data_IF_065910264196
#
_entry.id   IF_065910264196
#
_cell.length_a   1.000
_cell.length_b   1.000
_cell.length_c   1.000
_cell.angle_alpha   90.00
_cell.angle_beta   90.00
_cell.angle_gamma   90.00
#
_symmetry.space_group_name_H-M   'P 1'
#
loop_
_entity.id
_entity.type
_entity.pdbx_description
1 polymer ?
#
# COMPACT_ATOMS: atom_id res chain seq x y z
N UNK A 1 19.30 20.08 -23.84
CA UNK A 1 18.33 20.36 -22.42
C UNK A 1 18.33 19.59 -21.66
N UNK A 2 18.24 18.83 -20.38
CA UNK A 2 18.41 17.97 -19.85
C UNK A 2 16.76 17.72 -20.37
N UNK A 3 16.53 16.09 -20.44
CA UNK A 3 15.55 15.32 -20.45
C UNK A 3 14.20 16.29 -19.03
N UNK A 4 13.11 16.32 -19.48
CA UNK A 4 12.14 16.78 -18.14
C UNK A 4 11.89 15.84 -17.27
N UNK A 5 12.40 14.11 -17.55
CA UNK A 5 12.29 13.28 -16.96
C UNK A 5 13.91 13.60 -15.74
N UNK A 6 14.91 13.83 -16.05
CA UNK A 6 15.72 14.23 -15.50
C UNK A 6 15.89 15.08 -14.51
N UNK A 7 14.52 15.90 -14.57
CA UNK A 7 14.51 17.00 -13.76
C UNK A 7 14.09 16.72 -12.93
N UNK A 8 12.88 15.51 -12.95
CA UNK A 8 11.50 15.23 -12.33
C UNK A 8 12.53 14.61 -11.28
N UNK A 9 13.40 13.68 -11.82
CA UNK A 9 13.72 12.49 -10.98
C UNK A 9 14.80 13.35 -10.13
N UNK A 10 15.59 14.58 -10.20
CA UNK A 10 16.11 15.46 -9.54
C UNK A 10 15.62 15.63 -7.96
N UNK A 11 14.37 16.40 -8.70
CA UNK A 11 13.30 16.38 -7.50
C UNK A 11 12.44 15.79 -7.08
N UNK A 12 12.47 14.38 -7.39
CA UNK A 12 11.86 13.67 -6.33
C UNK A 12 12.56 12.88 -5.42
N UNK A 13 14.22 13.01 -5.80
CA UNK A 13 15.49 13.02 -5.17
C UNK A 13 15.44 13.40 -3.85
N UNK A 14 15.36 14.93 -4.71
CA UNK A 14 15.38 16.12 -3.37
C UNK A 14 13.99 16.26 -2.14
N UNK A 15 13.18 15.68 -2.61
CA UNK A 15 11.78 15.10 -1.64
C UNK A 15 11.91 13.77 -0.84
N UNK A 16 12.95 13.23 -1.49
CA UNK A 16 12.97 12.18 -0.19
C UNK A 16 13.97 12.16 0.28
N UNK A 17 15.52 13.32 0.35
CA UNK A 17 15.92 13.78 1.19
C UNK A 17 15.69 14.76 2.43
N UNK A 18 14.29 15.33 2.06
CA UNK A 18 13.62 16.18 2.44
C UNK A 18 12.45 15.33 3.48
N UNK A 19 12.26 14.43 3.38
CA UNK A 19 10.94 13.47 4.42
C UNK A 19 9.72 13.79 3.49
N UNK A 20 9.74 14.55 2.33
CA UNK A 20 8.30 14.83 1.62
C UNK A 20 8.32 13.12 0.69
N UNK A 21 7.81 12.99 1.42
CA UNK A 21 7.29 10.68 0.78
C UNK A 21 6.55 11.03 0.00
N UNK A 22 5.44 11.96 0.20
CA UNK A 22 4.56 12.03 -0.80
C UNK A 22 4.58 12.76 -2.28
N UNK A 23 5.46 13.47 -2.19
CA UNK A 23 6.11 14.19 -3.20
C UNK A 23 6.89 13.39 -3.66
N UNK A 24 7.57 13.15 -3.62
CA UNK A 24 8.49 12.17 -3.80
C UNK A 24 8.31 11.04 -4.95
N UNK A 25 7.11 9.63 -4.22
CA UNK A 25 6.22 9.30 -4.75
C UNK A 25 5.38 9.99 -6.00
N UNK A 26 5.21 10.75 -6.39
CA UNK A 26 4.21 11.72 -7.11
C UNK A 26 5.09 11.98 -8.56
N UNK A 27 6.21 12.20 -8.13
CA UNK A 27 7.34 12.51 -8.68
C UNK A 27 7.85 11.49 -9.48
N UNK A 28 8.29 10.20 -8.97
CA UNK A 28 8.73 9.05 -9.45
C UNK A 28 7.28 8.50 -10.45
N UNK A 29 5.98 8.50 -9.68
CA UNK A 29 5.09 8.34 -10.77
C UNK A 29 4.96 8.55 -12.06
N UNK A 30 5.21 9.96 -11.91
CA UNK A 30 4.99 11.25 -13.17
C UNK A 30 6.39 10.31 -14.02
N UNK A 31 7.62 10.24 -13.43
CA UNK A 31 8.72 9.82 -14.25
C UNK A 31 8.38 8.38 -14.80
N UNK A 32 7.75 7.12 -14.11
CA UNK A 32 7.77 6.03 -14.57
C UNK A 32 6.84 5.83 -16.18
N UNK A 33 5.58 6.98 -16.14
CA UNK A 33 4.88 7.02 -16.98
C UNK A 33 5.44 7.73 -18.05
N UNK A 34 6.62 8.83 -17.96
CA UNK A 34 7.12 9.15 -19.14
C UNK A 34 7.65 8.20 -19.38
N UNK A 35 8.81 7.68 -18.62
CA UNK A 35 10.03 6.32 -19.16
C UNK A 35 9.47 5.15 -19.70
N UNK A 36 8.37 4.87 -19.23
CA UNK A 36 7.41 3.42 -20.05
C UNK A 36 6.67 4.34 -21.51
N UNK A 37 6.70 5.66 -21.54
CA UNK A 37 5.64 6.50 -22.72
C UNK A 37 6.92 6.52 -23.92
N UNK A 38 8.24 6.52 -23.62
CA UNK A 38 9.43 6.30 -24.32
C UNK A 38 9.72 5.13 -24.29
N UNK A 39 9.20 3.92 -23.85
CA UNK A 39 10.00 2.40 -23.75
C UNK A 39 11.27 2.59 -23.32
N UNK A 40 12.10 3.60 -22.37
CA UNK A 40 12.93 3.67 -22.23
C UNK A 40 13.32 2.79 -20.84
N UNK A 41 13.01 1.61 -20.81
CA UNK A 41 12.99 0.44 -19.77
C UNK A 41 14.16 0.41 -18.47
N UNK A 42 15.36 0.73 -19.25
CA UNK A 42 16.42 1.00 -18.70
C UNK A 42 16.47 1.91 -17.14
N UNK A 43 15.91 3.54 -17.77
CA UNK A 43 15.42 4.64 -17.26
C UNK A 43 14.11 4.25 -16.31
N UNK A 44 13.41 3.76 -16.42
CA UNK A 44 11.80 2.89 -15.83
C UNK A 44 12.64 2.35 -14.74
N UNK A 45 13.61 1.19 -14.96
CA UNK A 45 14.00 0.02 -13.44
C UNK A 45 14.43 0.77 -12.61
N UNK A 46 14.87 1.82 -12.50
CA UNK A 46 16.17 3.33 -12.45
C UNK A 46 15.00 3.55 -11.18
N UNK A 47 14.09 4.55 -11.75
CA UNK A 47 13.26 5.36 -11.21
C UNK A 47 12.30 4.06 -10.20
N UNK A 48 12.09 2.56 -10.30
CA UNK A 48 11.74 2.09 -9.00
C UNK A 48 11.94 1.90 -7.81
N UNK A 49 13.77 2.12 -7.72
CA UNK A 49 14.06 2.22 -6.30
C UNK A 49 13.64 3.55 -5.35
N UNK A 50 14.01 4.29 -5.72
CA UNK A 50 13.18 5.42 -5.20
C UNK A 50 11.88 6.08 -5.10
N UNK A 51 11.22 5.31 -5.61
CA UNK A 51 9.56 4.70 -5.41
C UNK A 51 9.35 3.90 -4.12
N UNK A 52 9.98 3.00 -4.00
CA UNK A 52 9.49 1.52 -3.20
C UNK A 52 10.58 2.56 -1.70
N UNK A 53 11.52 3.08 -2.00
CA UNK A 53 11.76 3.77 -0.35
C UNK A 53 10.35 4.96 -0.24
N UNK A 54 9.93 5.82 -1.31
CA UNK A 54 8.79 6.69 -0.58
C UNK A 54 7.90 5.66 -0.18
N UNK A 55 7.33 4.59 -0.52
CA UNK A 55 6.06 4.20 -0.10
C UNK A 55 6.59 3.35 0.82
N UNK A 56 7.88 2.82 0.89
CA UNK A 56 8.15 1.92 2.55
C UNK A 56 7.91 3.46 3.50
N UNK A 57 8.88 4.29 3.76
CA UNK A 57 8.46 5.52 4.12
C UNK A 57 7.45 5.64 4.66
N UNK A 58 6.27 6.14 3.24
CA UNK A 58 4.51 6.19 3.80
C UNK A 58 3.96 5.27 4.67
N UNK A 59 3.96 3.86 4.42
CA UNK A 59 3.95 2.77 5.15
C UNK A 59 4.50 2.68 6.77
N UNK A 60 5.83 3.05 6.93
CA UNK A 60 6.08 3.09 8.02
C UNK A 60 4.99 4.41 9.31
N UNK A 61 5.14 6.13 8.66
CA UNK A 61 4.45 6.62 9.17
C UNK A 61 3.27 5.88 9.55
N UNK A 62 2.32 5.07 8.31
CA UNK A 62 1.52 5.15 8.82
C UNK A 62 0.81 4.04 9.67
N UNK A 63 1.87 3.08 10.11
CA UNK A 63 1.80 2.42 10.64
C UNK A 63 2.13 2.29 12.28
N UNK A 64 3.10 3.70 12.18
CA UNK A 64 3.38 4.36 13.43
C UNK A 64 1.71 4.77 14.03
N UNK A 65 1.19 5.48 13.32
CA UNK A 65 0.14 6.44 13.26
C UNK A 65 -0.97 5.68 14.66
N UNK A 66 -2.52 5.92 13.97
CA UNK A 66 -3.78 5.33 14.20
C UNK A 66 -3.88 3.93 13.78
N UNK A 67 -3.89 2.95 14.77
CA UNK A 67 -4.39 1.57 13.91
C UNK A 67 -5.93 1.03 14.09
N UNK A 68 -6.73 1.03 13.49
CA UNK A 68 -7.88 0.27 13.59
C UNK A 68 -7.93 -0.60 12.75
N UNK A 69 -8.85 -1.92 13.55
CA UNK A 69 -8.96 -3.29 13.18
C UNK A 69 -10.57 -3.50 12.96
N UNK A 70 -11.02 -3.46 11.92
CA UNK A 70 -12.65 -3.38 12.06
C UNK A 70 -13.35 -2.58 12.11
N UNK A 71 -14.64 -2.32 11.85
CA UNK A 71 -15.28 -0.94 12.13
C UNK A 71 -16.69 -1.64 11.85
N UNK A 72 -17.09 -2.80 12.60
CA UNK A 72 -18.70 -3.40 12.68
C UNK A 72 -19.41 -2.19 13.27
N UNK A 73 -18.47 -1.36 14.52
CA UNK A 73 -19.82 -0.27 15.33
C UNK A 73 -19.74 0.97 14.44
N UNK A 74 -18.87 1.20 13.24
CA UNK A 74 -18.91 2.09 12.67
C UNK A 74 -19.45 2.21 11.39
N UNK A 75 -20.19 3.35 11.17
CA UNK A 75 -21.16 3.94 9.68
C UNK A 75 -21.16 4.84 9.22
N UNK A 76 -21.00 5.45 7.77
CA UNK A 76 -21.88 6.74 7.43
C UNK A 76 -20.02 7.55 8.06
N UNK A 77 -21.05 8.38 8.57
CA UNK A 77 -19.86 9.73 8.67
C UNK A 77 -18.49 9.76 9.83
N UNK A 78 -18.78 8.35 10.22
CA UNK A 78 -17.64 8.02 11.61
C UNK A 78 -16.27 7.80 10.78
N UNK A 79 -16.40 7.12 9.10
CA UNK A 79 -15.20 6.84 8.70
C UNK A 79 -14.58 8.52 8.03
N UNK A 80 -15.65 8.98 7.69
CA UNK A 80 -15.03 10.30 7.43
C UNK A 80 -14.22 11.69 8.43
N UNK A 81 -15.29 11.11 9.73
CA UNK A 81 -14.64 11.53 10.93
C UNK A 81 -12.85 11.32 11.42
N UNK A 82 -13.08 9.98 11.06
CA UNK A 82 -11.91 9.76 11.54
C UNK A 82 -10.51 9.65 10.75
N UNK A 83 -10.88 9.76 9.65
CA UNK A 83 -9.79 10.54 8.30
C UNK A 83 -9.44 11.83 8.32
N UNK A 84 -10.54 12.76 9.14
CA UNK A 84 -10.29 14.06 9.63
C UNK A 84 -9.49 14.35 10.76
N UNK A 85 -9.20 13.06 11.64
CA UNK A 85 -8.72 13.45 13.10
C UNK A 85 -7.64 12.60 12.99
N UNK A 86 -7.14 11.53 11.79
CA UNK A 86 -5.95 11.10 11.57
C UNK A 86 -5.21 11.59 10.38
N UNK A 87 -4.25 12.42 10.41
CA UNK A 87 -3.23 12.05 9.31
C UNK A 87 -2.48 11.28 9.25
N UNK A 88 -2.14 10.27 10.01
CA UNK A 88 -1.50 8.96 9.81
C UNK A 88 -2.33 7.30 10.67
N UNK A 89 -2.93 6.78 9.63
CA UNK A 89 -2.78 5.32 9.86
C UNK A 89 -2.98 4.21 8.99
N UNK A 90 -2.96 3.16 9.66
CA UNK A 90 -3.79 1.87 8.74
C UNK A 90 -5.18 1.54 9.41
N UNK A 91 -6.02 1.24 8.54
CA UNK A 91 -7.85 0.90 8.78
C UNK A 91 -7.73 -0.36 8.03
N UNK A 92 -8.34 -1.60 8.52
CA UNK A 92 -9.03 -2.81 8.20
C UNK A 92 -11.09 -2.21 8.01
N UNK A 93 -11.41 -2.02 7.43
CA UNK A 93 -13.06 -1.82 7.20
C UNK A 93 -13.74 -2.88 7.43
N UNK A 94 -14.98 -2.80 7.76
CA UNK A 94 -15.43 -4.43 7.81
C UNK A 94 -17.34 -3.87 7.80
N UNK A 95 -17.93 -5.30 7.46
CA UNK A 95 -19.06 -5.08 7.57
C UNK A 95 -20.10 -4.27 8.83
N UNK A 96 -20.71 -3.36 8.74
CA UNK A 96 -21.66 -3.49 7.48
C UNK A 96 -21.56 -2.62 6.48
N UNK A 97 -20.33 -1.64 6.57
CA UNK A 97 -19.54 -1.14 5.24
C UNK A 97 -19.40 -1.86 4.41
N UNK A 98 -19.79 -1.29 3.31
CA UNK A 98 -19.22 -1.86 1.81
C UNK A 98 -17.43 -1.60 1.61
N UNK A 99 -17.10 -2.25 0.62
CA UNK A 99 -16.03 -2.59 -0.37
C UNK A 99 -15.88 -1.20 -0.58
N UNK A 100 -17.07 -0.95 -1.08
CA UNK A 100 -16.66 0.75 -2.34
C UNK A 100 -16.69 1.72 -0.89
N UNK A 101 -16.97 1.35 0.54
CA UNK A 101 -16.64 2.82 1.40
C UNK A 101 -15.40 2.85 1.64
N UNK A 102 -14.38 1.41 1.74
CA UNK A 102 -13.05 1.60 1.59
C UNK A 102 -12.32 2.04 0.39
N UNK A 103 -12.96 1.80 -0.44
CA UNK A 103 -12.64 1.85 -2.02
C UNK A 103 -12.40 4.09 -1.54
N UNK A 104 -13.49 4.57 -1.36
CA UNK A 104 -13.56 5.65 -1.37
C UNK A 104 -13.07 6.62 -0.07
N UNK A 105 -12.52 5.69 1.09
CA UNK A 105 -11.70 6.58 2.24
C UNK A 105 -10.50 6.49 1.97
N UNK A 106 -9.60 5.67 0.71
CA UNK A 106 -8.54 5.13 0.37
C UNK A 106 -8.33 6.53 -0.49
N UNK A 107 -9.44 6.52 -1.85
CA UNK A 107 -9.02 7.41 -2.75
C UNK A 107 -8.88 8.78 -1.87
N UNK A 108 -10.13 9.27 -0.96
CA UNK A 108 -9.89 10.55 0.07
C UNK A 108 -8.60 10.76 0.39
N UNK A 109 -8.05 9.70 1.29
CA UNK A 109 -6.57 10.15 1.83
C UNK A 109 -5.99 10.03 0.65
N UNK A 110 -5.35 10.06 -0.64
CA UNK A 110 -4.60 9.98 -1.25
C UNK A 110 -4.76 11.36 -1.87
N UNK A 111 -6.22 11.63 -2.09
CA UNK A 111 -6.32 13.27 -2.58
C UNK A 111 -5.49 14.10 -1.51
N UNK A 112 -6.05 13.55 0.11
CA UNK A 112 -5.73 14.94 0.49
C UNK A 112 -4.45 14.57 1.22
N UNK A 113 -2.96 13.57 0.16
CA UNK A 113 -1.83 13.67 0.56
C UNK A 113 -1.74 13.17 2.18
N UNK A 114 -2.43 12.38 2.96
CA UNK A 114 -2.13 11.36 4.35
C UNK A 114 -1.28 10.27 3.73
N UNK A 115 -1.14 10.24 5.00
CA UNK A 115 0.12 8.72 5.21
C UNK A 115 -1.21 7.40 5.91
N UNK A 116 -2.24 7.22 4.83
CA UNK A 116 -3.55 6.20 5.53
C UNK A 116 -3.28 5.69 4.80
N UNK A 117 -3.17 3.99 5.39
CA UNK A 117 -3.21 2.89 4.21
C UNK A 117 -4.99 2.14 4.71
N UNK A 118 -5.75 1.87 3.66
CA UNK A 118 -7.14 1.31 3.89
C UNK A 118 -6.98 -0.38 3.30
N UNK A 119 -7.67 -1.37 4.01
CA UNK A 119 -7.75 -2.76 3.60
C UNK A 119 -9.63 -2.78 3.66
N UNK A 120 -10.01 -3.62 3.21
CA UNK A 120 -11.71 -4.30 3.39
C UNK A 120 -11.49 -5.26 3.93
N UNK A 121 -12.32 -6.42 4.95
CA UNK A 121 -11.80 -7.36 4.81
C UNK A 121 -13.59 -7.77 5.34
N UNK A 122 -14.10 -8.94 4.60
CA UNK A 122 -15.20 -9.36 4.87
C UNK A 122 -14.80 -10.43 6.07
N UNK A 123 -15.71 -10.54 6.94
CA UNK A 123 -15.77 -11.08 8.75
C UNK A 123 -16.68 -12.22 8.43
N UNK A 124 -16.52 -14.07 8.91
CA UNK A 124 -16.78 -14.56 9.67
C UNK A 124 -15.95 -14.68 10.69
N UNK A 125 -16.99 -16.05 11.42
CA UNK A 125 -16.77 -16.26 12.97
C UNK A 125 -15.77 -16.26 13.37
N UNK A 126 -14.46 -16.72 12.67
CA UNK A 126 -13.47 -17.33 13.04
C UNK A 126 -12.31 -16.47 11.88
N UNK A 127 -12.77 -15.96 11.08
CA UNK A 127 -11.88 -15.68 9.78
C UNK A 127 -11.93 -13.97 9.66
N UNK A 128 -10.91 -13.60 8.81
CA UNK A 128 -10.92 -12.41 7.97
C UNK A 128 -10.25 -12.68 6.30
N UNK A 129 -11.53 -12.41 6.03
CA UNK A 129 -11.01 -12.39 4.21
C UNK A 129 -10.80 -11.08 3.87
N UNK A 130 -9.13 -10.99 3.41
CA UNK A 130 -8.65 -9.53 3.26
C UNK A 130 -8.29 -9.06 2.05
N UNK A 131 -9.24 -7.71 1.48
CA UNK A 131 -8.96 -7.19 0.54
C UNK A 131 -8.39 -5.70 0.20
N UNK A 132 -7.86 -5.53 -0.83
CA UNK A 132 -7.53 -4.01 -0.99
C UNK A 132 -8.90 -3.49 -1.95
N UNK A 133 -9.23 -2.54 -1.34
CA UNK A 133 -10.31 -1.99 -1.74
C UNK A 133 -10.66 -1.75 -3.75
N UNK A 134 -9.75 -1.09 -3.85
CA UNK A 134 -9.35 -1.00 -5.55
C UNK A 134 -9.28 -2.14 -6.38
N UNK A 135 -9.02 -3.09 -5.76
CA UNK A 135 -8.31 -4.23 -6.28
C UNK A 135 -8.62 -5.72 -6.03
N UNK A 136 -9.75 -6.03 -5.79
CA UNK A 136 -10.99 -7.18 -4.84
C UNK A 136 -10.24 -8.46 -5.77
N UNK A 137 -9.63 -8.75 -6.64
CA UNK A 137 -8.82 -10.35 -7.71
C UNK A 137 -8.22 -10.52 -6.43
N UNK A 138 -7.12 -10.03 -5.47
CA UNK A 138 -6.12 -10.39 -4.56
C UNK A 138 -7.14 -10.38 -2.88
N UNK A 139 -7.25 -11.35 -2.25
CA UNK A 139 -7.53 -11.61 -1.37
C UNK A 139 -6.47 -12.96 -0.44
N UNK A 140 -6.59 -12.15 0.94
CA UNK A 140 -5.94 -13.46 1.54
C UNK A 140 -7.20 -13.42 3.13
N UNK A 141 -7.16 -15.06 3.74
CA UNK A 141 -7.76 -14.87 4.55
C UNK A 141 -6.78 -15.72 6.02
N UNK A 142 -7.52 -14.76 7.23
CA UNK A 142 -6.49 -14.84 8.18
C UNK A 142 -7.47 -15.32 9.56
N UNK A 143 -6.96 -15.93 10.57
CA UNK A 143 -7.72 -15.86 11.66
C UNK A 143 -8.30 -14.51 11.90
N UNK A 144 -9.23 -14.43 12.48
CA UNK A 144 -9.64 -12.71 13.40
C UNK A 144 -8.95 -12.23 14.03
N UNK A 145 -8.81 -11.15 14.13
CA UNK A 145 -8.01 -10.69 15.55
C UNK A 145 -8.62 -10.78 16.53
N UNK A 146 -7.62 -10.67 17.69
CA UNK A 146 -8.59 -10.71 19.30
C UNK A 146 -9.27 -9.25 19.39
N UNK A 147 -10.49 -10.21 19.80
CA UNK A 147 -11.88 -9.13 20.08
C UNK A 147 -11.56 -7.55 20.48
N UNK A 148 -10.57 -7.99 21.46
CA UNK A 148 -10.12 -6.44 22.32
C UNK A 148 -9.33 -5.50 21.51
N UNK A 149 -8.83 -5.58 20.53
CA UNK A 149 -8.22 -4.78 19.44
C UNK A 149 -9.17 -4.34 18.66
N UNK A 150 -10.57 -4.70 17.99
CA UNK A 150 -11.45 -4.61 17.31
C UNK A 150 -12.27 -3.01 18.01
N UNK A 151 -12.61 -2.53 16.41
CA UNK A 151 -13.83 -1.79 16.50
C UNK A 151 -12.97 -0.71 17.57
N UNK A 152 -12.13 -0.47 17.81
CA UNK A 152 -11.51 0.80 18.46
C UNK A 152 -10.21 1.63 17.69
N UNK A 153 -10.05 2.24 17.86
CA UNK A 153 -8.32 3.38 17.40
C UNK A 153 -7.32 3.02 18.17
N UNK A 154 -6.54 2.75 17.79
CA UNK A 154 -5.30 2.20 19.01
C UNK A 154 -3.96 2.89 18.91
N UNK A 155 -3.47 4.24 19.18
CA UNK A 155 -2.11 4.06 18.80
C UNK A 155 -0.88 3.25 18.78
N UNK A 156 -0.33 2.92 18.01
CA UNK A 156 1.39 2.27 18.02
C UNK A 156 1.82 2.58 18.89
N UNK A 157 2.22 3.28 19.33
CA UNK A 157 3.17 3.40 20.61
C UNK A 157 2.22 2.73 21.74
N UNK A 158 0.87 2.50 21.79
CA UNK A 158 0.43 2.20 22.82
C UNK A 158 0.51 0.20 22.79
N UNK A 159 1.35 -0.10 21.80
CA UNK A 159 1.60 -1.63 21.26
C UNK A 159 2.88 -2.25 22.42
N UNK A 160 2.60 -2.78 23.23
CA UNK A 160 3.87 -3.59 23.28
C UNK A 160 4.69 -4.31 22.35
N UNK A 161 6.19 -4.06 22.28
CA UNK A 161 7.06 -4.99 21.06
C UNK A 161 6.80 -6.07 22.26
N UNK A 162 6.74 -7.11 21.52
CA UNK A 162 6.54 -8.51 22.14
C UNK A 162 6.63 -9.68 21.57
N UNK A 163 7.98 -10.29 20.91
CA UNK A 163 8.15 -11.77 20.43
C UNK A 163 8.04 -11.97 18.79
N UNK A 164 8.43 -13.45 18.94
CA UNK A 164 8.33 -13.84 17.31
C UNK A 164 7.38 -14.28 17.03
N UNK A 165 5.86 -13.97 16.96
CA UNK A 165 4.50 -14.31 16.48
C UNK A 165 3.83 -13.33 15.53
N UNK A 166 2.71 -13.27 15.05
CA UNK A 166 1.98 -12.65 14.10
C UNK A 166 1.34 -11.64 14.80
N UNK A 167 1.25 -12.07 15.98
CA UNK A 167 0.37 -11.31 16.73
C UNK A 167 1.46 -10.73 17.93
N UNK A 168 2.56 -10.42 18.18
CA UNK A 168 3.75 -10.23 18.70
C UNK A 168 3.91 -8.61 18.52
N UNK A 169 3.64 -8.38 17.67
CA UNK A 169 4.14 -7.09 17.19
C UNK A 169 2.30 -6.01 16.83
N UNK A 170 1.43 -6.71 17.80
CA UNK A 170 -0.14 -6.06 17.55
C UNK A 170 -0.59 -5.72 16.73
N UNK A 171 -1.61 -5.10 17.15
CA UNK A 171 -2.19 -4.50 15.72
C UNK A 171 -1.84 -3.93 14.83
N UNK A 172 -0.69 -3.03 14.84
CA UNK A 172 -0.37 -2.58 13.32
C UNK A 172 1.00 -4.07 13.09
N UNK A 173 1.72 -4.87 13.64
CA UNK A 173 1.89 -5.64 12.86
C UNK A 173 1.11 -7.01 11.83
N UNK A 174 0.26 -6.86 12.76
CA UNK A 174 -0.49 -7.80 11.96
C UNK A 174 -1.22 -7.32 10.63
N UNK A 175 -1.65 -5.92 10.69
CA UNK A 175 -1.85 -5.11 9.54
C UNK A 175 -0.71 -5.20 8.45
N UNK A 176 0.40 -5.13 8.87
CA UNK A 176 1.66 -5.14 8.12
C UNK A 176 1.99 -6.28 7.26
N UNK A 177 1.90 -7.18 8.22
CA UNK A 177 1.71 -8.71 8.06
C UNK A 177 0.59 -9.20 6.86
N UNK A 178 -0.35 -8.80 6.95
CA UNK A 178 -1.59 -8.86 5.79
C UNK A 178 -1.27 -8.05 4.57
N UNK A 179 -0.75 -6.82 4.20
CA UNK A 179 -0.27 -6.41 3.38
C UNK A 179 0.86 -7.05 2.44
N UNK A 180 1.74 -7.40 3.39
CA UNK A 180 2.75 -8.89 2.83
C UNK A 180 2.24 -10.13 2.35
N UNK A 181 1.45 -10.28 2.93
CA UNK A 181 0.67 -11.38 1.98
C UNK A 181 -0.11 -11.02 1.00
N UNK A 182 -1.10 -10.13 1.06
CA UNK A 182 -1.52 -9.61 -0.25
C UNK A 182 -0.85 -9.60 -1.35
N UNK A 183 0.57 -8.72 -1.16
CA UNK A 183 1.73 -8.69 -2.33
C UNK A 183 2.18 -10.13 -2.74
N UNK A 184 2.45 -11.32 -1.75
CA UNK A 184 2.61 -12.52 -2.64
C UNK A 184 1.88 -12.98 -2.81
N UNK A 185 0.81 -13.10 -2.82
CA UNK A 185 -0.84 -13.62 -3.61
C UNK A 185 -0.89 -13.16 -4.80
N UNK A 186 -0.71 -11.49 -4.46
CA UNK A 186 -0.42 -11.42 -6.31
C UNK A 186 0.82 -11.29 -7.28
N UNK A 187 1.81 -11.69 -6.60
CA UNK A 187 2.93 -12.08 -7.29
C UNK A 187 2.49 -13.62 -7.89
N UNK A 188 2.18 -14.13 -6.87
CA UNK A 188 1.52 -16.29 -6.98
C UNK A 188 0.35 -15.99 -8.26
N UNK A 189 -0.33 -14.92 -8.25
CA UNK A 189 -1.39 -15.08 -9.26
C UNK A 189 -0.94 -14.19 -10.81
N UNK A 190 0.37 -14.11 -10.82
CA UNK A 190 0.72 -13.92 -12.30
C UNK A 190 1.13 -15.10 -12.98
N UNK A 191 0.67 -15.00 -14.43
CA UNK A 191 1.09 -16.13 -15.68
C UNK A 191 2.23 -16.50 -15.65
N UNK A 192 3.14 -17.19 -15.87
CA UNK A 192 4.31 -17.59 -15.89
C UNK A 192 4.72 -17.35 -17.37
N UNK A 193 3.90 -17.04 -18.44
CA UNK A 193 3.85 -17.06 -19.61
C UNK A 193 4.01 -15.89 -20.51
N UNK A 194 3.69 -14.84 -19.88
CA UNK A 194 3.82 -13.84 -20.24
C UNK A 194 5.14 -13.15 -20.98
N UNK A 195 5.00 -12.43 -21.93
CA UNK A 195 5.93 -11.80 -22.58
C UNK A 195 6.53 -10.34 -21.57
N UNK A 196 7.39 -10.07 -22.23
CA UNK A 196 7.73 -9.07 -21.04
C UNK A 196 7.33 -7.47 -21.41
N UNK A 197 6.46 -7.11 -22.22
CA UNK A 197 5.58 -6.00 -21.80
C UNK A 197 4.35 -6.36 -21.30
N UNK A 198 3.92 -7.45 -21.65
CA UNK A 198 2.63 -8.10 -20.52
C UNK A 198 2.48 -8.35 -19.12
N UNK A 199 4.43 -8.88 -19.37
CA UNK A 199 4.54 -8.78 -17.51
C UNK A 199 4.51 -7.56 -16.52
N UNK A 200 5.51 -6.55 -17.69
CA UNK A 200 5.76 -5.49 -16.77
C UNK A 200 3.89 -4.39 -16.53
N UNK A 201 3.22 -4.36 -17.52
CA UNK A 201 2.05 -4.18 -17.19
C UNK A 201 1.26 -4.93 -15.75
N UNK A 202 0.79 -6.07 -16.17
CA UNK A 202 0.63 -7.39 -15.03
C UNK A 202 1.21 -6.55 -13.58
N UNK A 203 2.41 -6.49 -13.81
CA UNK A 203 3.34 -6.57 -11.87
C UNK A 203 2.93 -4.58 -11.70
N UNK A 204 3.12 -3.98 -12.81
CA UNK A 204 2.51 -2.30 -12.58
C UNK A 204 0.85 -2.02 -12.01
N UNK A 205 0.27 -3.30 -11.99
CA UNK A 205 -1.17 -2.73 -11.64
C UNK A 205 -1.21 -3.57 -10.33
N UNK A 206 -0.74 -4.68 -10.19
CA UNK A 206 -0.29 -5.28 -9.07
C UNK A 206 0.51 -4.19 -7.95
N UNK A 207 1.40 -3.80 -8.16
CA UNK A 207 2.10 -2.30 -7.80
C UNK A 207 1.59 -1.38 -7.27
N UNK A 208 0.75 -1.05 -8.18
CA UNK A 208 -0.25 -0.09 -8.31
C UNK A 208 -1.53 0.11 -6.94
N UNK A 209 -1.78 -1.15 -6.75
CA UNK A 209 -2.73 -1.83 -5.75
C UNK A 209 -2.02 -1.76 -4.08
N UNK A 210 -0.63 -2.84 -4.72
CA UNK A 210 0.06 -2.44 -3.10
C UNK A 210 1.65 -2.03 -3.36
N UNK A 211 1.37 -0.84 -3.11
CA UNK A 211 2.25 -0.11 -2.97
C UNK A 211 3.59 -0.20 -2.96
N UNK A 212 3.54 -0.87 -1.56
CA UNK A 212 4.92 -0.79 -0.48
C UNK A 212 5.37 -2.29 -0.84
N UNK A 213 5.08 -2.77 -1.57
CA UNK A 213 5.16 -4.94 -1.29
C UNK A 213 6.68 -4.45 -2.18
N UNK A 214 8.24 -5.03 -1.76
CA UNK A 214 9.53 -5.13 -2.07
C UNK A 214 9.66 -6.01 -3.16
N UNK A 215 9.23 -7.09 -2.82
CA UNK A 215 8.94 -8.22 -4.24
C UNK A 215 8.60 -7.49 -5.32
N UNK A 216 7.21 -7.08 -5.40
CA UNK A 216 6.67 -6.23 -6.58
C UNK A 216 7.23 -5.57 -7.61
N UNK A 217 8.23 -4.07 -6.23
CA UNK A 217 9.12 -3.38 -7.36
C UNK A 217 10.63 -4.09 -7.66
N UNK A 218 10.96 -5.24 -6.86
CA UNK A 218 12.17 -6.34 -7.19
C UNK A 218 11.69 -7.16 -8.65
N UNK A 219 10.61 -7.40 -8.96
CA UNK A 219 10.02 -8.34 -9.87
C UNK A 219 9.87 -7.16 -11.35
N UNK A 220 9.41 -6.09 -10.90
CA UNK A 220 8.99 -5.05 -12.00
C UNK A 220 10.43 -4.45 -12.01
N UNK A 221 11.10 -4.52 -11.57
CA UNK A 221 12.42 -3.84 -11.79
C UNK A 221 13.49 -5.00 -12.97
N UNK A 222 13.21 -6.12 -12.36
CA UNK A 222 13.61 -7.10 -13.19
C UNK A 222 13.07 -7.32 -14.55
N UNK A 223 11.84 -7.28 -14.64
CA UNK A 223 11.26 -7.36 -16.07
C UNK A 223 11.80 -6.01 -16.96
N UNK A 224 11.72 -4.95 -16.45
CA UNK A 224 11.80 -3.73 -17.04
C UNK A 224 13.98 -3.95 -17.83
N UNK A 225 14.38 -4.41 -16.57
CA UNK A 225 15.59 -4.79 -17.18
C UNK A 225 15.33 -6.10 -18.36
N UNK A 226 14.80 -6.84 -18.31
CA UNK A 226 14.75 -7.72 -19.55
C UNK A 226 14.27 -7.20 -21.06
N UNK A 227 13.49 -6.53 -20.56
CA UNK A 227 13.03 -5.71 -22.09
C UNK A 227 13.43 -4.54 -22.77
N UNK A 228 14.90 -4.08 -21.98
CA UNK A 228 15.70 -3.54 -22.38
C UNK A 228 16.09 -3.97 -23.69
#
# INVERSE_FOLDING_TARGET
>A
MPNNLDQTMEQASQALAQTDYLLAESLCLEALAAAKQAEDWNYYARILLPLQEARRQRRIIAADGIIQLGTTKYHGPHLQEWLTQNNAGCIIITSPCKEQDAADLLAQARNQKLHVEVLYAQVDDDNWTIRIPNYPSIEFTTPAPPPAWCNKPIPAAMIPESGHSIYANGPAGLFLYICEQLGNVAIDSLPSDLNHTDRIQALEQHLHAIGDHEFLHQQLTTAAKDAS
#
